data_IF_747502766547
#
_entry.id   IF_747502766547
#
_cell.length_a   1.000
_cell.length_b   1.000
_cell.length_c   1.000
_cell.angle_alpha   90.00
_cell.angle_beta   90.00
_cell.angle_gamma   90.00
#
_symmetry.space_group_name_H-M   'P 1'
#
loop_
_entity.id
_entity.type
_entity.pdbx_description
1 polymer ?
#
# COMPACT_ATOMS: atom_id res chain seq x y z
N UNK A 1 -3.76 -21.57 -4.45
CA UNK A 1 -2.59 -21.99 -3.33
C UNK A 1 -3.60 -22.08 -1.98
N UNK A 2 -3.83 -22.71 -1.34
CA UNK A 2 -4.21 -23.57 -0.32
C UNK A 2 -3.49 -23.28 0.77
N UNK A 3 -4.03 -21.71 1.40
CA UNK A 3 -3.59 -22.15 3.30
C UNK A 3 -4.33 -23.07 4.00
N UNK A 4 -3.03 -23.43 4.75
CA UNK A 4 -3.57 -24.47 5.51
C UNK A 4 -5.17 -23.85 6.31
N UNK A 5 -5.73 -24.60 7.07
CA UNK A 5 -6.95 -23.59 7.58
C UNK A 5 -7.13 -23.23 8.81
N UNK A 6 -5.62 -23.67 9.61
CA UNK A 6 -5.20 -22.75 10.66
C UNK A 6 -5.03 -21.61 10.47
N UNK A 7 -4.03 -21.20 9.12
CA UNK A 7 -3.94 -20.13 9.01
C UNK A 7 -4.79 -19.23 8.45
N UNK A 8 -5.89 -19.61 7.90
CA UNK A 8 -6.65 -18.73 7.18
C UNK A 8 -7.66 -18.63 8.60
N UNK A 9 -7.95 -19.24 9.86
CA UNK A 9 -8.45 -18.56 10.77
C UNK A 9 -7.82 -17.71 11.52
N UNK A 10 -6.64 -17.58 11.79
CA UNK A 10 -5.62 -16.45 12.34
C UNK A 10 -5.66 -15.41 11.54
N UNK A 11 -5.59 -15.24 10.03
CA UNK A 11 -5.78 -14.28 8.98
C UNK A 11 -7.21 -14.10 9.01
N UNK A 12 -8.23 -14.29 9.31
CA UNK A 12 -9.75 -14.57 8.47
C UNK A 12 -10.19 -12.79 8.73
N UNK A 13 -9.91 -12.54 9.87
CA UNK A 13 -10.43 -11.42 10.86
C UNK A 13 -9.15 -9.92 9.78
N UNK A 14 -8.42 -10.44 9.97
CA UNK A 14 -7.12 -8.56 9.06
C UNK A 14 -7.44 -9.23 7.63
N UNK A 15 -7.89 -10.50 6.76
CA UNK A 15 -7.87 -10.53 5.41
C UNK A 15 -9.55 -9.52 5.24
N UNK A 16 -10.31 -10.13 6.25
CA UNK A 16 -11.82 -9.51 5.79
C UNK A 16 -11.83 -7.82 6.25
N UNK A 17 -11.03 -7.07 6.99
CA UNK A 17 -10.62 -5.59 7.17
C UNK A 17 -10.20 -5.01 6.25
N UNK A 18 -9.13 -6.02 5.54
CA UNK A 18 -8.28 -5.30 4.36
C UNK A 18 -9.07 -5.38 3.26
N UNK A 19 -10.21 -6.27 2.72
CA UNK A 19 -10.59 -6.61 1.68
C UNK A 19 -11.45 -5.73 1.72
N UNK A 20 -12.51 -5.12 2.99
CA UNK A 20 -13.42 -4.03 3.21
C UNK A 20 -13.15 -2.64 2.86
N UNK A 21 -11.48 -2.46 2.81
CA UNK A 21 -10.65 -1.12 2.43
C UNK A 21 -10.44 -1.05 1.37
N UNK A 22 -10.72 -2.24 0.59
CA UNK A 22 -10.26 -2.30 -1.12
C UNK A 22 -10.66 -1.54 -1.88
N UNK A 23 -11.98 -1.32 -2.01
CA UNK A 23 -13.33 -0.18 -3.06
C UNK A 23 -12.80 0.98 -2.93
N UNK A 24 -12.56 1.68 -1.23
CA UNK A 24 -11.92 3.06 -1.50
C UNK A 24 -10.78 3.14 -1.79
N UNK A 25 -10.02 2.25 -1.91
CA UNK A 25 -8.00 1.84 -2.29
C UNK A 25 -8.19 2.13 -4.05
N UNK A 26 -9.49 1.38 -4.53
CA UNK A 26 -9.55 1.39 -5.89
C UNK A 26 -10.02 2.71 -6.53
N UNK A 27 -11.03 3.56 -5.75
CA UNK A 27 -10.64 5.20 -6.12
C UNK A 27 -9.92 6.27 -6.24
N UNK A 28 -9.01 5.48 -4.90
CA UNK A 28 -7.48 6.46 -4.88
C UNK A 28 -6.33 5.85 -5.31
N UNK A 29 -6.37 4.83 -5.86
CA UNK A 29 -5.69 3.89 -6.99
C UNK A 29 -4.91 4.68 -8.07
N UNK A 30 -3.39 4.74 -8.64
CA UNK A 30 -3.02 5.23 -9.62
C UNK A 30 -3.92 4.46 -11.01
N UNK A 31 -4.22 5.22 -12.10
CA UNK A 31 -5.08 4.80 -13.53
C UNK A 31 -4.27 4.12 -13.98
N UNK A 32 -4.91 2.85 -14.61
CA UNK A 32 -3.97 2.01 -15.50
C UNK A 32 -3.12 2.95 -16.27
N UNK A 33 -3.77 3.87 -17.04
CA UNK A 33 -3.29 4.80 -17.78
C UNK A 33 -2.06 5.15 -17.28
N UNK A 34 -2.20 6.24 -15.95
CA UNK A 34 -0.48 6.50 -15.51
C UNK A 34 0.52 5.42 -15.24
N UNK A 35 -0.03 3.93 -15.13
CA UNK A 35 1.21 2.63 -14.70
C UNK A 35 1.28 2.64 -16.10
N UNK A 36 0.70 3.09 -17.03
CA UNK A 36 1.07 2.73 -18.65
C UNK A 36 2.64 3.51 -18.94
N UNK A 37 1.89 4.84 -18.84
CA UNK A 37 2.80 5.57 -19.08
C UNK A 37 4.32 5.57 -18.26
N UNK A 38 3.69 5.67 -16.95
CA UNK A 38 5.04 5.20 -16.32
C UNK A 38 6.17 4.34 -16.44
N UNK A 39 5.46 3.13 -16.99
CA UNK A 39 6.29 1.83 -17.39
C UNK A 39 6.96 2.10 -18.86
N UNK A 40 6.18 2.69 -19.56
CA UNK A 40 6.90 3.39 -20.81
C UNK A 40 8.29 4.16 -20.84
N UNK A 41 7.93 5.55 -19.49
CA UNK A 41 8.59 5.81 -19.79
C UNK A 41 10.09 5.60 -18.96
N UNK A 42 10.18 4.25 -18.00
CA UNK A 42 11.13 3.44 -17.58
C UNK A 42 11.58 2.65 -18.58
N UNK A 43 11.25 2.33 -19.05
CA UNK A 43 11.85 1.11 -20.56
C UNK A 43 12.53 1.65 -21.12
N UNK A 44 12.26 3.30 -21.76
CA UNK A 44 12.25 4.15 -22.35
C UNK A 44 13.79 5.06 -22.26
N UNK A 45 13.92 5.19 -21.16
CA UNK A 45 14.96 6.02 -20.16
C UNK A 45 16.61 5.34 -20.73
N UNK A 46 17.15 6.14 -20.72
CA UNK A 46 18.34 6.49 -21.24
C UNK A 46 19.88 5.51 -19.94
N UNK A 47 18.66 6.10 -18.58
CA UNK A 47 19.41 5.50 -17.44
C UNK A 47 17.91 5.27 -16.58
N UNK A 48 17.73 4.00 -16.33
CA UNK A 48 16.42 3.38 -15.69
C UNK A 48 16.72 3.76 -14.24
N UNK A 49 15.95 4.31 -13.53
CA UNK A 49 15.81 4.44 -12.26
C UNK A 49 15.55 2.96 -11.65
N UNK A 50 15.68 2.60 -10.25
CA UNK A 50 15.46 1.55 -10.17
C UNK A 50 13.90 1.54 -9.49
N UNK A 51 13.14 2.66 -8.50
CA UNK A 51 11.85 2.77 -8.14
C UNK A 51 11.65 4.30 -9.53
N UNK A 52 10.54 4.04 -9.94
CA UNK A 52 9.22 4.86 -10.34
C UNK A 52 8.07 5.08 -9.53
N UNK A 53 7.87 6.25 -9.32
CA UNK A 53 6.36 6.56 -8.76
C UNK A 53 5.23 6.59 -9.40
N UNK A 54 3.98 6.20 -9.45
CA UNK A 54 3.00 6.09 -10.46
C UNK A 54 1.37 6.55 -10.24
N UNK A 55 1.54 7.68 -10.50
CA UNK A 55 0.40 8.78 -10.26
C UNK A 55 0.68 10.00 -9.18
N UNK A 56 -0.28 10.94 -9.43
CA UNK A 56 -0.05 12.04 -8.65
C UNK A 56 0.31 12.24 -7.48
N UNK A 57 -0.50 11.25 -6.75
CA UNK A 57 -0.90 10.92 -5.37
C UNK A 57 0.24 10.57 -4.80
N UNK A 58 0.80 9.28 -5.30
CA UNK A 58 2.33 8.27 -4.82
C UNK A 58 3.50 9.67 -4.90
N UNK A 59 3.39 10.51 -6.20
CA UNK A 59 4.44 11.30 -6.30
C UNK A 59 4.27 12.76 -4.81
N UNK A 60 2.77 12.88 -4.75
CA UNK A 60 3.06 13.75 -3.67
C UNK A 60 3.22 12.68 -2.23
N UNK A 61 2.57 11.56 -1.95
CA UNK A 61 2.65 11.03 -0.64
C UNK A 61 4.03 10.30 -0.65
N UNK A 62 5.22 9.99 -1.76
CA UNK A 62 6.28 10.28 -1.55
C UNK A 62 7.00 11.58 -1.19
N UNK A 63 6.61 12.85 -1.39
CA UNK A 63 7.34 13.81 -0.67
C UNK A 63 7.23 14.86 0.27
N UNK A 64 5.74 14.19 0.62
CA UNK A 64 5.53 14.64 2.17
C UNK A 64 6.12 13.28 2.81
N UNK A 65 6.19 12.21 2.76
CA UNK A 65 6.59 11.10 3.58
C UNK A 65 7.89 11.25 3.97
N UNK A 66 8.59 11.88 2.90
CA UNK A 66 10.27 12.53 2.57
C UNK A 66 10.80 13.45 3.51
N UNK A 67 9.58 14.45 2.99
CA UNK A 67 9.56 16.11 4.88
C UNK A 67 8.82 15.34 5.63
N UNK A 68 8.54 14.54 6.25
CA UNK A 68 8.17 14.54 7.31
C UNK A 68 8.64 13.33 8.86
N UNK A 69 8.94 14.30 9.22
CA UNK A 69 9.31 13.37 10.81
C UNK A 69 9.15 11.66 11.01
N UNK A 70 9.89 10.73 11.63
CA UNK A 70 9.25 9.92 11.46
C UNK A 70 8.25 9.74 12.61
N UNK A 71 8.12 10.49 13.65
CA UNK A 71 7.14 10.17 15.02
C UNK A 71 6.05 10.28 14.40
N UNK A 72 5.92 11.21 13.11
CA UNK A 72 4.39 11.29 12.83
C UNK A 72 4.17 10.67 12.07
N UNK A 73 4.87 9.70 11.11
CA UNK A 73 4.26 8.85 10.29
C UNK A 73 4.21 7.77 10.79
N UNK A 74 4.98 7.51 12.05
CA UNK A 74 4.44 5.74 13.00
C UNK A 74 2.48 6.30 13.63
N UNK A 75 2.58 7.24 14.38
CA UNK A 75 1.48 8.17 14.50
C UNK A 75 0.32 7.73 13.69
N UNK A 76 0.07 8.27 12.52
CA UNK A 76 -0.30 8.09 11.13
C UNK A 76 -0.58 6.94 10.87
N UNK A 77 0.80 5.64 10.86
CA UNK A 77 0.27 4.59 10.42
C UNK A 77 -0.31 4.07 11.14
N UNK A 78 -0.09 4.34 12.58
CA UNK A 78 -1.13 3.36 13.56
C UNK A 78 -2.40 3.87 14.09
N UNK A 79 -3.01 4.88 13.46
CA UNK A 79 -4.22 5.47 13.43
C UNK A 79 -5.04 4.95 11.51
N UNK A 80 -4.06 4.49 10.64
CA UNK A 80 -4.90 4.21 9.62
C UNK A 80 -4.82 2.34 9.85
N UNK A 81 -3.73 1.93 10.03
CA UNK A 81 -3.92 0.45 9.71
C UNK A 81 -4.81 -0.25 10.88
N UNK A 82 -5.06 0.66 11.71
CA UNK A 82 -5.89 -0.25 12.77
C UNK A 82 -5.92 -1.41 13.62
N UNK A 83 -4.08 -1.75 13.44
CA UNK A 83 -3.68 -2.89 13.82
C UNK A 83 -4.32 -3.15 15.33
N UNK A 84 -5.32 -4.87 15.53
CA UNK A 84 -5.54 -4.90 16.47
C UNK A 84 -4.07 -5.34 17.14
N UNK A 85 -3.79 -5.28 18.25
CA UNK A 85 -2.92 -5.18 19.42
C UNK A 85 -1.59 -6.33 19.89
N UNK A 86 -3.24 -7.52 19.73
CA UNK A 86 -2.96 -9.27 20.02
C UNK A 86 -3.04 -9.73 18.84
N UNK A 87 -2.51 -10.81 18.40
CA UNK A 87 -3.16 -11.84 17.86
C UNK A 87 -4.17 -12.85 18.48
N UNK A 88 -5.57 -12.84 17.53
CA UNK A 88 -6.37 -13.74 18.87
C UNK A 88 -5.82 -15.03 19.46
N UNK A 89 -6.04 -15.32 20.55
CA UNK A 89 -5.81 -16.22 21.01
C UNK A 89 -6.19 -17.37 20.23
N UNK A 90 -5.12 -18.50 19.97
CA UNK A 90 -5.45 -19.77 18.91
C UNK A 90 -6.54 -20.75 19.68
#
# INVERSE_FOLDING_TARGET
>A
SDLPEHGLRLYRVFIDKAMAHIPEQNRIGASAEAVGQTVLHALTASRPKSRYLVGKDAQAGAIVARFMPDPVKDWITRQIIKLPKTLPDG
#
